data_IF_996542562994
#
_entry.id   IF_996542562994
#
_cell.length_a   1.000
_cell.length_b   1.000
_cell.length_c   1.000
_cell.angle_alpha   90.00
_cell.angle_beta   90.00
_cell.angle_gamma   90.00
#
_symmetry.space_group_name_H-M   'P 1'
#
loop_
_entity.id
_entity.type
_entity.pdbx_description
1 polymer ?
#
# COMPACT_ATOMS: atom_id res chain seq x y z
N UNK A 1 10.42 -15.16 -5.35
CA UNK A 1 11.16 -16.18 -4.96
C UNK A 1 11.30 -17.70 -5.64
N UNK A 2 10.19 -18.32 -6.11
CA UNK A 2 10.55 -19.80 -6.66
C UNK A 2 10.98 -19.25 -8.16
N UNK A 3 10.46 -18.62 -9.02
CA UNK A 3 11.01 -18.40 -9.93
C UNK A 3 12.32 -18.08 -10.43
N UNK A 4 12.84 -17.08 -9.14
CA UNK A 4 14.21 -16.81 -9.50
C UNK A 4 14.87 -17.84 -9.23
N UNK A 5 14.50 -18.96 -8.22
CA UNK A 5 15.40 -20.27 -8.02
C UNK A 5 15.51 -21.05 -9.34
N UNK A 6 14.32 -20.84 -10.03
CA UNK A 6 14.57 -22.04 -11.19
C UNK A 6 15.13 -21.34 -12.36
N UNK A 7 15.29 -19.60 -12.57
CA UNK A 7 15.76 -19.14 -13.17
C UNK A 7 17.10 -19.56 -13.32
N UNK A 8 17.81 -18.97 -12.10
CA UNK A 8 18.80 -19.33 -11.33
C UNK A 8 19.24 -20.67 -11.87
N UNK A 9 19.14 -21.30 -11.34
CA UNK A 9 19.30 -22.89 -11.92
C UNK A 9 19.38 -23.21 -13.11
N UNK A 10 18.57 -22.62 -14.13
CA UNK A 10 18.69 -23.05 -15.51
C UNK A 10 20.07 -22.08 -15.97
N UNK A 11 20.46 -21.09 -15.57
CA UNK A 11 21.52 -20.35 -16.06
C UNK A 11 22.56 -20.92 -15.44
N UNK A 12 22.78 -21.78 -14.21
CA UNK A 12 24.09 -22.26 -13.87
C UNK A 12 24.34 -21.31 -12.20
N UNK A 13 23.75 -20.92 -11.98
CA UNK A 13 23.68 -19.62 -10.90
C UNK A 13 22.98 -20.74 -9.41
N UNK A 14 23.74 -19.78 -8.08
CA UNK A 14 22.85 -20.80 -6.98
C UNK A 14 21.46 -20.32 -6.82
N UNK A 15 20.95 -21.11 -7.00
CA UNK A 15 19.07 -21.22 -6.86
C UNK A 15 19.07 -20.64 -5.71
N UNK A 16 19.53 -21.27 -4.51
CA UNK A 16 18.91 -20.67 -3.42
C UNK A 16 19.39 -19.04 -2.46
N UNK A 17 20.29 -18.63 -3.40
CA UNK A 17 20.70 -17.39 -3.36
C UNK A 17 19.74 -16.52 -3.97
N UNK A 18 19.61 -17.12 -5.67
CA UNK A 18 18.35 -16.25 -6.34
C UNK A 18 17.07 -16.24 -5.48
N UNK A 19 16.62 -17.56 -5.15
CA UNK A 19 15.68 -17.22 -3.79
C UNK A 19 15.17 -16.64 -3.03
N UNK A 20 16.44 -16.32 -2.02
CA UNK A 20 16.20 -15.48 -0.87
C UNK A 20 16.42 -13.97 -1.42
N UNK A 21 17.25 -13.27 -2.21
CA UNK A 21 16.85 -12.30 -3.23
C UNK A 21 15.38 -12.37 -3.65
N UNK A 22 15.07 -12.74 -4.12
CA UNK A 22 14.15 -12.96 -4.88
C UNK A 22 12.75 -12.73 -3.40
N UNK A 23 12.81 -13.46 -2.76
CA UNK A 23 11.85 -13.26 -1.30
C UNK A 23 12.04 -12.15 -0.72
N UNK A 24 13.21 -11.38 -1.05
CA UNK A 24 13.22 -10.10 0.19
C UNK A 24 13.72 -8.94 -0.88
N UNK A 25 13.07 -8.65 -2.41
CA UNK A 25 13.50 -8.16 -2.87
C UNK A 25 12.54 -6.67 -2.62
N UNK A 26 11.58 -6.56 -1.78
CA UNK A 26 10.44 -5.43 -1.65
C UNK A 26 10.48 -5.52 -0.06
N UNK A 27 11.65 -6.17 0.61
CA UNK A 27 11.24 -5.94 2.04
C UNK A 27 11.63 -4.38 2.42
N UNK A 28 11.51 -3.59 1.81
CA UNK A 28 11.71 -2.23 1.76
C UNK A 28 10.11 -1.03 1.81
N UNK A 29 9.12 -2.44 1.35
CA UNK A 29 7.90 -2.05 1.97
C UNK A 29 6.84 -2.58 2.92
N UNK A 30 7.84 -2.97 3.71
CA UNK A 30 7.36 -3.81 5.19
C UNK A 30 7.40 -3.15 6.57
N UNK A 31 8.43 -2.12 6.44
CA UNK A 31 8.66 -1.20 7.98
C UNK A 31 7.01 0.03 7.74
N UNK A 32 6.85 0.14 8.84
CA UNK A 32 5.69 1.14 8.94
C UNK A 32 6.33 2.93 9.09
N UNK A 33 7.79 2.81 9.38
CA UNK A 33 8.52 4.30 9.14
C UNK A 33 8.23 4.39 7.59
N UNK A 34 8.01 5.69 7.23
CA UNK A 34 7.87 6.65 6.27
C UNK A 34 9.33 6.71 5.79
N UNK A 35 9.70 6.34 4.46
CA UNK A 35 11.22 6.04 4.34
C UNK A 35 11.68 7.24 3.05
N UNK A 36 12.11 8.35 2.77
CA UNK A 36 12.44 9.27 1.95
C UNK A 36 12.97 8.21 0.76
N UNK A 37 13.18 6.77 0.80
CA UNK A 37 14.36 6.81 -0.08
C UNK A 37 13.20 5.64 -0.87
N UNK A 38 13.32 5.03 -2.13
CA UNK A 38 12.58 4.36 -2.76
C UNK A 38 12.60 2.76 -2.24
N UNK A 39 11.21 2.12 -2.24
CA UNK A 39 11.84 0.93 -1.24
C UNK A 39 12.89 -0.14 -1.84
N UNK A 40 13.69 -0.56 -3.07
CA UNK A 40 14.75 -1.23 -3.48
C UNK A 40 15.91 -0.69 -2.56
N UNK A 41 15.96 0.39 -2.50
CA UNK A 41 17.01 1.01 -1.96
C UNK A 41 16.61 1.10 -0.25
N UNK A 42 16.03 1.33 -0.10
CA UNK A 42 15.23 1.50 1.46
C UNK A 42 16.00 -0.38 2.05
N UNK A 43 15.17 -1.05 0.98
CA UNK A 43 14.73 -2.59 1.16
C UNK A 43 16.99 -3.39 1.12
N UNK A 44 17.56 -2.89 0.12
CA UNK A 44 18.97 -3.10 0.71
C UNK A 44 19.62 -2.31 1.95
N UNK A 45 19.34 -1.20 2.58
CA UNK A 45 19.72 -0.85 3.70
C UNK A 45 19.41 -1.70 4.71
N UNK A 46 18.07 -1.89 4.99
CA UNK A 46 17.52 -3.11 5.82
C UNK A 46 18.78 -4.49 5.72
N UNK A 47 18.57 -5.10 4.63
CA UNK A 47 19.12 -6.16 4.49
C UNK A 47 20.35 -5.90 4.73
N UNK A 48 21.08 -5.25 4.52
CA UNK A 48 23.05 -4.72 4.72
C UNK A 48 22.66 -4.84 6.73
N UNK A 49 21.36 -4.10 7.40
CA UNK A 49 21.52 -3.74 8.43
C UNK A 49 21.62 -5.46 9.08
N UNK A 50 20.74 -6.06 8.60
CA UNK A 50 20.36 -7.55 8.98
C UNK A 50 21.63 -8.55 8.44
N UNK A 51 22.60 -8.36 7.97
CA UNK A 51 23.56 -9.21 7.34
C UNK A 51 23.91 -10.06 6.41
N UNK A 52 22.79 -9.32 5.39
CA UNK A 52 22.22 -10.02 4.33
C UNK A 52 23.64 -10.57 3.21
N UNK A 53 24.31 -11.51 2.22
CA UNK A 53 24.93 -11.12 1.78
C UNK A 53 25.00 -10.00 0.74
N UNK A 54 26.46 -9.93 0.48
CA UNK A 54 26.23 -8.57 -0.78
C UNK A 54 25.75 -8.54 -2.08
N UNK A 55 25.62 -9.54 -2.55
CA UNK A 55 25.14 -10.17 -4.02
C UNK A 55 23.57 -9.79 -3.35
N UNK A 56 22.76 -10.68 -2.53
CA UNK A 56 21.63 -10.57 -2.38
C UNK A 56 21.11 -8.63 -1.84
N UNK A 57 21.96 -8.06 -1.33
CA UNK A 57 21.80 -6.67 -0.84
C UNK A 57 21.94 -6.03 -2.21
N UNK A 58 23.09 -6.23 -3.20
CA UNK A 58 22.51 -5.64 -4.66
C UNK A 58 21.64 -6.10 -5.06
N UNK A 59 21.12 -7.44 -5.64
CA UNK A 59 20.00 -7.46 -6.15
C UNK A 59 18.52 -7.10 -5.91
N UNK A 60 18.61 -6.82 -4.10
CA UNK A 60 17.28 -6.23 -3.58
C UNK A 60 17.32 -4.47 -4.08
N UNK A 61 18.91 -3.45 -4.02
CA UNK A 61 18.45 -2.62 -4.67
C UNK A 61 18.69 -2.24 -5.56
N UNK A 62 19.09 -2.99 -6.71
CA UNK A 62 19.12 -2.61 -8.26
C UNK A 62 17.67 -3.61 -8.90
N UNK A 63 16.50 -3.88 -8.27
CA UNK A 63 15.93 -4.56 -9.50
C UNK A 63 14.96 -3.44 -9.96
N UNK A 64 14.84 -2.30 -9.18
CA UNK A 64 14.33 -0.90 -10.61
C UNK A 64 15.41 0.00 -11.01
N UNK A 65 16.32 -0.44 -11.21
CA UNK A 65 17.12 -0.19 -11.78
C UNK A 65 17.39 1.74 -11.07
N UNK A 66 17.70 1.46 -9.47
CA UNK A 66 18.07 2.26 -8.23
C UNK A 66 19.37 2.22 -7.94
N UNK A 67 19.97 1.54 -8.26
CA UNK A 67 21.17 1.47 -7.81
C UNK A 67 22.23 0.28 -9.08
N UNK A 68 23.59 0.31 -9.44
CA UNK A 68 24.05 -1.07 -10.66
C UNK A 68 23.86 -2.19 -10.20
N UNK A 69 23.68 -2.48 -11.29
CA UNK A 69 23.78 -4.08 -11.03
C UNK A 69 24.86 -5.12 -10.93
N UNK A 70 25.50 -5.13 -9.97
CA UNK A 70 27.09 -5.74 -9.57
C UNK A 70 26.81 -7.21 -9.80
N UNK A 71 25.27 -7.54 -9.88
CA UNK A 71 25.71 -9.27 -9.87
C UNK A 71 24.70 -9.83 -10.76
N UNK A 72 24.36 -10.94 -11.65
CA UNK A 72 23.79 -11.96 -12.41
C UNK A 72 22.23 -12.15 -11.26
N UNK A 73 22.32 -11.86 -9.55
CA UNK A 73 21.05 -11.69 -9.07
C UNK A 73 19.61 -10.90 -9.55
N UNK A 74 20.77 -9.32 -9.93
CA UNK A 74 20.33 -8.64 -9.66
C UNK A 74 18.89 -8.79 -10.70
N UNK A 75 19.59 -8.65 -12.44
CA UNK A 75 18.74 -9.16 -13.45
C UNK A 75 17.68 -10.11 -13.23
N UNK A 76 18.28 -11.16 -12.47
CA UNK A 76 16.69 -12.16 -12.25
C UNK A 76 15.61 -12.06 -11.59
N UNK A 77 16.28 -11.19 -10.40
CA UNK A 77 14.71 -10.71 -9.56
C UNK A 77 14.04 -9.91 -10.65
N UNK A 78 14.74 -8.65 -10.98
CA UNK A 78 13.88 -7.97 -11.93
C UNK A 78 12.88 -8.20 -13.03
N UNK A 79 13.53 -9.29 -13.62
CA UNK A 79 12.87 -10.13 -14.65
C UNK A 79 11.63 -11.08 -13.85
N UNK A 80 12.09 -11.73 -12.91
CA UNK A 80 11.15 -12.60 -12.37
C UNK A 80 9.82 -11.78 -11.93
N UNK A 81 9.73 -10.29 -11.08
CA UNK A 81 9.15 -9.61 -10.64
C UNK A 81 8.29 -9.40 -11.84
N UNK A 82 8.47 -9.09 -12.54
CA UNK A 82 8.27 -8.15 -13.93
C UNK A 82 7.64 -9.12 -14.48
N UNK A 83 7.44 -10.93 -15.03
CA UNK A 83 7.09 -11.77 -15.33
C UNK A 83 5.66 -12.10 -14.10
N UNK A 84 6.21 -12.40 -12.37
CA UNK A 84 5.33 -12.54 -11.67
C UNK A 84 3.99 -11.31 -11.53
N UNK A 85 4.12 -10.01 -11.51
CA UNK A 85 3.38 -8.93 -12.05
C UNK A 85 2.64 -9.15 -13.04
N UNK A 86 2.97 -9.58 -14.40
CA UNK A 86 2.33 -9.63 -15.11
C UNK A 86 1.01 -10.91 -15.45
N UNK A 87 1.38 -12.03 -14.55
CA UNK A 87 0.46 -13.15 -14.25
C UNK A 87 -1.06 -13.16 -14.60
N UNK A 88 -1.80 -13.31 -14.77
CA UNK A 88 -3.06 -12.85 -14.54
C UNK A 88 -3.96 -13.68 -13.63
N UNK A 89 -4.30 -12.27 -12.95
CA UNK A 89 -4.84 -12.35 -11.50
C UNK A 89 -4.11 -11.92 -10.75
N UNK A 90 -2.49 -11.51 -10.86
CA UNK A 90 -1.82 -10.80 -9.73
C UNK A 90 -1.88 -9.50 -9.19
N UNK A 91 -2.93 -8.46 -10.32
CA UNK A 91 -2.77 -7.09 -10.46
C UNK A 91 -4.87 -7.41 -9.72
N UNK A 92 -5.58 -8.17 -10.00
CA UNK A 92 -6.14 -8.23 -9.84
C UNK A 92 -6.67 -8.10 -8.22
N UNK A 93 -6.25 -8.99 -7.34
CA UNK A 93 -5.78 -9.37 -5.88
C UNK A 93 -5.36 -7.73 -5.59
N UNK A 94 -4.63 -7.16 -5.76
CA UNK A 94 -4.72 -5.50 -5.69
C UNK A 94 -5.86 -4.53 -5.53
N UNK A 95 -6.62 -4.77 -6.71
CA UNK A 95 -7.00 -3.92 -7.38
C UNK A 95 -8.18 -4.38 -6.19
N UNK A 96 -9.15 -5.59 -5.44
CA UNK A 96 -9.85 -6.03 -4.74
C UNK A 96 -9.42 -5.69 -3.33
N UNK A 97 -8.58 -5.98 -3.19
CA UNK A 97 -7.63 -5.35 -1.91
C UNK A 97 -7.91 -3.95 -1.60
N UNK A 98 -7.43 -2.76 -2.68
CA UNK A 98 -8.08 -1.32 -3.10
C UNK A 98 -9.54 -1.03 -2.73
N UNK A 99 -10.23 -1.65 -3.42
CA UNK A 99 -11.71 -1.36 -3.74
C UNK A 99 -12.17 -1.91 -2.13
N UNK A 100 -11.87 -3.05 -1.68
CA UNK A 100 -12.18 -3.34 0.04
C UNK A 100 -11.70 -2.29 0.96
N UNK A 101 -10.72 -1.83 0.71
CA UNK A 101 -10.11 -0.80 1.69
C UNK A 101 -11.23 0.83 1.81
N UNK A 102 -11.80 1.05 -0.22
CA UNK A 102 -12.67 2.10 -0.10
C UNK A 102 -14.02 1.89 0.71
N UNK A 103 -14.32 0.72 0.05
CA UNK A 103 -15.90 -0.07 0.84
C UNK A 103 -15.85 0.33 2.64
N UNK A 104 -14.78 -0.35 2.81
CA UNK A 104 -14.58 -0.21 4.59
C UNK A 104 -14.70 0.95 5.00
N UNK A 105 -13.74 2.26 4.54
CA UNK A 105 -13.67 3.76 5.19
C UNK A 105 -14.92 4.02 4.83
N UNK A 106 -15.34 3.51 3.29
CA UNK A 106 -17.23 4.59 3.64
C UNK A 106 -17.80 3.51 4.75
N UNK A 107 -18.19 2.36 4.83
CA UNK A 107 -18.44 1.63 5.95
C UNK A 107 -18.76 2.08 7.34
N UNK A 108 -17.57 2.06 7.52
CA UNK A 108 -16.93 2.87 9.12
C UNK A 108 -17.59 4.28 9.13
N UNK A 109 -17.79 5.33 8.10
CA UNK A 109 -18.60 6.76 8.54
C UNK A 109 -20.41 6.56 8.28
N UNK A 110 -20.57 5.56 7.21
CA UNK A 110 -21.84 5.31 7.58
C UNK A 110 -22.60 4.84 8.42
N UNK A 111 -22.02 4.55 9.54
CA UNK A 111 -22.42 3.13 10.71
C UNK A 111 -22.49 4.74 12.12
N UNK A 112 -22.31 6.23 11.17
CA UNK A 112 -22.73 7.21 12.34
C UNK A 112 -23.87 7.43 12.54
N UNK A 113 -25.11 7.96 13.45
CA UNK A 113 -26.10 8.76 12.93
C UNK A 113 -25.77 9.83 12.74
N UNK A 114 -27.00 10.48 11.76
CA UNK A 114 -26.62 11.55 11.17
C UNK A 114 -25.79 11.36 10.09
N UNK A 115 -25.13 10.45 9.39
CA UNK A 115 -24.93 10.23 8.47
C UNK A 115 -25.65 9.45 7.10
N UNK A 116 -25.43 10.61 6.13
CA UNK A 116 -26.68 10.20 4.88
C UNK A 116 -25.68 9.47 3.64
N UNK A 117 -25.01 10.32 3.89
CA UNK A 117 -23.66 9.32 2.32
C UNK A 117 -22.34 9.58 3.17
N UNK A 118 -21.62 9.14 2.00
CA UNK A 118 -19.96 9.03 2.08
C UNK A 118 -19.16 8.32 1.21
N UNK A 119 -18.50 9.02 0.42
CA UNK A 119 -17.54 8.75 -0.68
C UNK A 119 -15.62 9.32 -0.17
N UNK A 120 -15.29 7.74 -0.39
CA UNK A 120 -13.87 7.77 -0.63
C UNK A 120 -13.09 8.02 -1.82
N UNK A 121 -12.57 9.76 -1.61
CA UNK A 121 -12.06 9.83 -3.12
C UNK A 121 -10.44 10.23 -2.99
N UNK A 122 -9.77 10.91 -4.43
CA UNK A 122 -8.04 10.82 -4.38
C UNK A 122 -8.09 9.59 -3.90
N UNK A 123 -8.20 8.31 -4.05
CA UNK A 123 -7.74 7.19 -4.15
C UNK A 123 -7.63 7.09 -2.82
N UNK A 124 -8.58 6.92 -1.84
CA UNK A 124 -8.89 7.05 -0.82
C UNK A 124 -8.12 7.65 -0.19
N UNK A 125 -7.14 8.99 -0.20
CA UNK A 125 -6.57 10.01 0.67
C UNK A 125 -7.78 11.47 1.34
N UNK A 126 -9.04 11.13 0.65
CA UNK A 126 -9.76 11.81 1.32
C UNK A 126 -11.15 10.90 1.23
N UNK A 127 -12.11 11.13 2.64
CA UNK A 127 -13.67 10.66 2.92
C UNK A 127 -14.00 11.63 3.33
N UNK A 128 -15.43 12.00 2.46
CA UNK A 128 -16.11 13.02 2.08
C UNK A 128 -17.44 12.38 2.71
N UNK A 129 -17.53 12.96 4.06
CA UNK A 129 -18.92 12.73 5.34
C UNK A 129 -20.10 13.95 4.92
N UNK A 130 -20.80 13.42 4.47
CA UNK A 130 -22.64 14.21 4.18
C UNK A 130 -23.27 14.29 5.02
N UNK A 131 -23.71 14.77 5.74
CA UNK A 131 -25.05 14.77 6.82
C UNK A 131 -26.01 16.06 6.53
N UNK A 132 -27.06 15.67 7.39
CA UNK A 132 -27.96 16.28 7.34
C UNK A 132 -28.12 17.96 8.04
N UNK A 133 -27.87 18.70 7.58
CA UNK A 133 -28.23 20.40 8.41
C UNK A 133 -29.05 20.30 9.37
N UNK A 134 -30.14 19.33 9.08
CA UNK A 134 -31.47 19.05 9.97
C UNK A 134 -31.08 18.78 11.51
N UNK A 135 -30.19 17.17 11.49
CA UNK A 135 -29.64 16.49 12.37
C UNK A 135 -28.71 16.40 12.58
N UNK A 136 -27.50 17.44 12.25
CA UNK A 136 -26.41 17.41 13.66
C UNK A 136 -25.84 19.02 13.15
N UNK A 137 -25.34 19.98 14.70
CA UNK A 137 -24.91 20.64 14.20
C UNK A 137 -23.80 21.05 14.19
N UNK A 138 -22.81 22.04 13.91
CA UNK A 138 -21.29 22.50 13.64
C UNK A 138 -20.56 21.87 14.66
N UNK A 139 -20.69 22.07 15.67
CA UNK A 139 -19.92 21.39 16.76
C UNK A 139 -20.17 19.59 16.79
N UNK A 140 -21.16 19.29 16.22
CA UNK A 140 -21.46 17.55 16.09
C UNK A 140 -20.89 17.00 15.07
N UNK A 141 -20.54 18.22 14.02
CA UNK A 141 -19.55 17.76 12.60
C UNK A 141 -18.07 18.04 13.07
N UNK A 142 -17.59 18.53 13.99
CA UNK A 142 -16.44 18.62 14.19
C UNK A 142 -15.83 17.48 15.14
N UNK A 143 -17.15 17.22 16.05
CA UNK A 143 -16.72 15.81 16.77
C UNK A 143 -16.48 14.52 16.07
N UNK A 144 -17.46 14.57 14.95
CA UNK A 144 -18.09 13.66 13.86
C UNK A 144 -16.91 13.47 13.48
N UNK A 145 -15.85 14.28 12.46
CA UNK A 145 -14.70 14.21 11.89
C UNK A 145 -13.57 13.50 12.51
N UNK A 146 -13.77 13.73 14.30
CA UNK A 146 -12.45 13.73 15.15
C UNK A 146 -12.73 12.25 15.49
N UNK A 147 -13.83 11.55 16.15
CA UNK A 147 -14.19 10.03 16.13
C UNK A 147 -13.96 9.35 14.97
N UNK A 148 -14.67 9.59 13.89
CA UNK A 148 -14.15 9.06 12.20
C UNK A 148 -12.82 8.76 12.38
N UNK A 149 -11.74 9.59 12.33
CA UNK A 149 -10.32 9.69 11.96
C UNK A 149 -9.97 8.88 13.10
N UNK A 150 -10.16 9.20 14.54
CA UNK A 150 -9.86 8.34 15.56
C UNK A 150 -10.33 6.61 15.33
N UNK A 151 -11.73 6.30 14.74
CA UNK A 151 -12.29 5.42 14.36
C UNK A 151 -11.37 4.30 13.42
N UNK A 152 -10.70 5.41 12.37
CA UNK A 152 -10.36 4.59 11.17
C UNK A 152 -8.80 4.02 11.41
N UNK A 153 -8.35 5.27 12.26
CA UNK A 153 -6.72 4.90 13.04
C UNK A 153 -7.04 3.60 13.92
N UNK A 154 -7.34 3.22 14.67
CA UNK A 154 -7.69 1.90 15.02
C UNK A 154 -8.20 0.88 14.61
N UNK A 155 -9.38 0.67 13.89
CA UNK A 155 -10.04 -0.30 13.01
C UNK A 155 -9.27 -0.65 11.60
N UNK A 156 -8.46 0.54 11.31
CA UNK A 156 -7.94 0.08 9.69
C UNK A 156 -6.56 0.58 9.79
N UNK A 157 -5.73 -0.82 8.80
CA UNK A 157 -4.08 -0.36 8.60
C UNK A 157 -4.66 0.14 7.35
N UNK A 158 -3.53 1.29 7.29
CA UNK A 158 -4.09 2.36 5.94
C UNK A 158 -2.73 3.37 5.78
N UNK A 159 -2.39 3.08 4.48
CA UNK A 159 -0.78 3.40 4.29
C UNK A 159 -1.15 5.13 3.94
N UNK A 160 -0.74 5.68 4.88
CA UNK A 160 -0.39 7.09 4.52
C UNK A 160 -1.75 7.92 5.08
N UNK A 161 -2.07 8.98 5.54
CA UNK A 161 -3.01 10.18 5.76
C UNK A 161 -4.09 10.14 5.07
N UNK A 162 -5.59 9.69 6.29
CA UNK A 162 -6.72 10.18 5.37
C UNK A 162 -7.74 11.73 6.17
N UNK A 163 -7.69 12.60 5.22
CA UNK A 163 -8.33 13.90 5.28
C UNK A 163 -9.76 13.30 5.36
N UNK A 164 -10.69 13.67 6.33
CA UNK A 164 -11.75 13.35 7.20
C UNK A 164 -12.44 14.65 6.50
N UNK A 165 -13.30 15.21 5.85
CA UNK A 165 -14.64 16.44 5.65
C UNK A 165 -15.46 15.98 5.81
N UNK A 166 -16.20 16.76 6.77
CA UNK A 166 -17.64 16.45 6.70
C UNK A 166 -18.11 17.68 6.64
N UNK A 167 -19.39 17.51 5.66
CA UNK A 167 -20.44 18.43 5.09
C UNK A 167 -21.66 18.38 5.56
N UNK A 168 -22.33 19.47 6.19
CA UNK A 168 -23.32 19.95 6.28
C UNK A 168 -24.19 20.25 4.79
N UNK A 169 -25.78 19.77 4.34
CA UNK A 169 -26.02 20.13 3.50
C UNK A 169 -27.71 19.86 3.59
N UNK A 170 -27.77 20.91 2.90
CA UNK A 170 -29.36 21.25 3.04
C UNK A 170 -29.72 21.22 1.19
N UNK A 171 -31.05 20.12 1.31
CA UNK A 171 -31.32 20.18 -0.52
C UNK A 171 -32.81 20.70 -0.14
N UNK A 172 -33.13 21.76 -1.48
CA UNK A 172 -34.06 21.68 -1.71
C UNK A 172 -34.60 21.12 -3.52
N UNK A 173 -35.92 20.45 -3.74
CA UNK A 173 -35.87 19.77 -4.82
C UNK A 173 -36.88 20.70 -5.50
N UNK A 174 -37.09 21.30 -6.58
CA UNK A 174 -38.47 21.33 -7.60
C UNK A 174 -38.46 21.06 -8.74
N UNK A 175 -40.16 20.34 -9.21
CA UNK A 175 -40.14 19.64 -10.26
C UNK A 175 -41.13 20.24 -11.30
#
# INVERSE_FOLDING_TARGET
>A
ANLCAVMASELGLNPKKAKRAGLLHDIGKVPDEESELPHALYGAKIAEKYKEKPDIVNAIGAHHDEMEMNTLLAPIVQVCDAISGARPGARREIVEAYIKRLNDLEAIAMSYPGVTKTYAIQAGRELRVIVGADKMSDEESTKLSDEIATKIQNEMTYPGQVKITVIRETRSVAY
#
